data_IF_886049714121
#
_entry.id   IF_886049714121
#
_cell.length_a   1.000
_cell.length_b   1.000
_cell.length_c   1.000
_cell.angle_alpha   90.00
_cell.angle_beta   90.00
_cell.angle_gamma   90.00
#
_symmetry.space_group_name_H-M   'P 1'
#
loop_
_entity.id
_entity.type
_entity.pdbx_description
1 polymer ?
#
# COMPACT_ATOMS: atom_id res chain seq x y z
N UNK A 1 4.03 -5.52 24.21
CA UNK A 1 3.55 -6.42 23.36
C UNK A 1 4.87 -6.17 22.52
N UNK A 2 5.34 -7.81 22.11
CA UNK A 2 6.58 -7.92 21.46
C UNK A 2 6.23 -7.85 19.92
N UNK A 3 7.30 -7.75 18.81
CA UNK A 3 7.16 -7.73 17.65
C UNK A 3 7.11 -9.51 17.59
N UNK A 4 7.48 -10.31 18.08
CA UNK A 4 7.88 -11.44 17.92
C UNK A 4 6.58 -12.44 18.33
N UNK A 5 5.81 -11.26 18.40
CA UNK A 5 3.86 -11.99 19.38
C UNK A 5 2.98 -12.24 17.88
N UNK A 6 3.65 -11.19 16.91
CA UNK A 6 3.12 -11.64 15.79
C UNK A 6 3.79 -12.48 14.41
N UNK A 7 4.26 -13.35 15.02
CA UNK A 7 5.09 -14.36 14.13
C UNK A 7 3.95 -15.52 13.80
N UNK A 8 4.35 -15.92 12.60
CA UNK A 8 3.50 -17.40 12.00
C UNK A 8 4.98 -17.67 11.17
N UNK A 9 4.82 -18.97 10.71
CA UNK A 9 5.56 -19.38 9.88
C UNK A 9 4.92 -19.38 8.04
N UNK A 10 6.06 -18.57 7.47
CA UNK A 10 5.11 -18.08 5.91
C UNK A 10 6.36 -18.88 4.65
N UNK A 11 5.76 -19.86 4.39
CA UNK A 11 6.87 -20.78 3.39
C UNK A 11 6.57 -20.06 2.27
N UNK A 12 8.18 -19.60 1.81
CA UNK A 12 8.62 -18.90 0.94
C UNK A 12 7.97 -19.29 -0.66
N UNK A 13 7.68 -20.09 -0.78
CA UNK A 13 6.98 -20.67 -1.63
C UNK A 13 5.24 -20.11 -2.50
N UNK A 14 5.16 -19.60 -0.81
CA UNK A 14 3.43 -19.32 -1.10
C UNK A 14 3.39 -17.57 -1.12
N UNK A 15 4.94 -16.94 -1.27
CA UNK A 15 4.83 -15.41 -1.66
C UNK A 15 4.15 -15.26 -2.82
N UNK A 16 3.39 -15.04 -3.55
CA UNK A 16 2.63 -14.40 -5.34
C UNK A 16 4.28 -13.70 -5.67
N UNK A 17 4.62 -14.13 -6.53
CA UNK A 17 5.34 -13.79 -7.80
C UNK A 17 4.67 -12.82 -8.55
N UNK A 18 3.83 -13.31 -9.24
CA UNK A 18 2.77 -12.93 -10.43
C UNK A 18 1.69 -12.69 -10.12
N UNK A 19 0.59 -11.91 -10.53
CA UNK A 19 -0.96 -11.52 -10.55
C UNK A 19 -1.31 -12.71 -11.23
N UNK A 20 -2.63 -12.76 -10.86
CA UNK A 20 -3.17 -13.85 -11.70
C UNK A 20 -4.13 -13.20 -12.74
N UNK A 21 -4.27 -13.82 -13.95
CA UNK A 21 -4.93 -13.06 -15.14
C UNK A 21 -5.88 -12.60 -14.55
N UNK A 22 -7.22 -13.03 -14.37
CA UNK A 22 -8.22 -12.87 -13.40
C UNK A 22 -7.96 -11.95 -12.23
N UNK A 23 -8.11 -10.90 -11.62
CA UNK A 23 -7.69 -10.12 -10.59
C UNK A 23 -8.78 -10.64 -9.45
N UNK A 24 -10.24 -10.69 -10.24
CA UNK A 24 -11.16 -11.35 -8.92
C UNK A 24 -11.47 -12.60 -8.83
N UNK A 25 -10.62 -13.41 -9.60
CA UNK A 25 -10.35 -14.89 -9.18
C UNK A 25 -9.11 -15.58 -7.89
N UNK A 26 -8.79 -14.42 -7.52
CA UNK A 26 -8.55 -15.05 -6.25
C UNK A 26 -9.47 -15.45 -5.15
N UNK A 27 -8.46 -16.16 -4.22
CA UNK A 27 -9.45 -16.23 -3.17
C UNK A 27 -9.68 -15.60 -1.87
N UNK A 28 -10.65 -15.86 -1.40
CA UNK A 28 -10.74 -15.02 -0.57
C UNK A 28 -11.12 -15.75 1.20
N UNK A 29 -10.58 -15.28 1.98
CA UNK A 29 -10.52 -16.11 3.51
C UNK A 29 -11.50 -14.66 4.21
N UNK A 30 -12.98 -14.82 4.29
CA UNK A 30 -13.87 -14.47 5.40
C UNK A 30 -13.37 -14.76 6.69
N UNK A 31 -13.28 -13.60 7.71
CA UNK A 31 -12.88 -13.66 9.01
C UNK A 31 -13.87 -13.10 9.98
N UNK A 32 -14.67 -13.73 10.41
CA UNK A 32 -15.28 -13.06 11.80
C UNK A 32 -14.28 -12.50 12.99
N UNK A 33 -14.51 -11.48 13.23
CA UNK A 33 -13.80 -10.76 14.40
C UNK A 33 -14.05 -10.81 15.39
N UNK A 34 -15.44 -11.10 15.73
CA UNK A 34 -15.85 -11.40 16.86
C UNK A 34 -15.66 -13.15 17.32
N UNK A 35 -15.91 -13.82 17.01
CA UNK A 35 -15.86 -15.10 16.75
C UNK A 35 -14.68 -15.65 16.27
N UNK A 36 -13.87 -15.13 15.77
CA UNK A 36 -12.70 -15.90 14.96
C UNK A 36 -12.91 -16.83 13.71
N UNK A 37 -14.20 -17.53 13.72
CA UNK A 37 -14.82 -18.23 12.42
C UNK A 37 -14.38 -17.93 11.52
N UNK A 38 -13.98 -18.35 10.35
CA UNK A 38 -13.18 -18.42 8.82
C UNK A 38 -14.03 -19.28 7.92
N UNK A 39 -14.13 -18.52 6.74
CA UNK A 39 -14.40 -19.44 5.57
C UNK A 39 -13.70 -19.21 4.51
N UNK A 40 -14.21 -19.67 3.36
CA UNK A 40 -13.34 -20.01 2.16
C UNK A 40 -14.04 -19.15 1.45
N UNK A 41 -13.36 -18.91 0.11
CA UNK A 41 -14.33 -18.19 -1.15
C UNK A 41 -13.10 -17.62 -2.30
N UNK A 42 -13.86 -17.36 -2.92
CA UNK A 42 -13.70 -16.49 -4.31
C UNK A 42 -13.99 -14.91 -3.95
N UNK A 43 -12.51 -14.32 -4.44
CA UNK A 43 -12.88 -12.61 -4.29
C UNK A 43 -14.13 -11.67 -5.07
N UNK A 44 -14.18 -12.45 -5.99
CA UNK A 44 -15.96 -11.72 -6.71
C UNK A 44 -17.02 -11.93 -6.06
N UNK A 45 -17.04 -13.14 -4.67
CA UNK A 45 -17.89 -13.22 -4.08
C UNK A 45 -18.40 -12.02 -3.22
N UNK A 46 -17.22 -11.40 -3.28
CA UNK A 46 -17.22 -10.38 -1.91
C UNK A 46 -18.83 -9.84 -1.88
N UNK A 47 -19.20 -9.74 -2.99
CA UNK A 47 -20.61 -9.03 -3.58
C UNK A 47 -21.57 -9.46 -2.34
N UNK A 48 -21.56 -10.47 -1.99
CA UNK A 48 -22.51 -11.45 -1.35
C UNK A 48 -22.34 -10.80 -0.01
N UNK A 49 -21.40 -10.25 0.57
CA UNK A 49 -20.57 -9.67 1.87
C UNK A 49 -21.41 -8.20 1.79
N UNK A 50 -21.62 -7.56 0.96
CA UNK A 50 -21.37 -6.05 0.88
C UNK A 50 -23.19 -5.78 1.00
N UNK A 51 -23.69 -4.61 1.32
CA UNK A 51 -25.12 -4.36 1.88
C UNK A 51 -25.60 -3.26 1.24
N UNK A 52 -26.49 -2.84 0.96
CA UNK A 52 -27.08 -1.48 0.27
C UNK A 52 -27.07 -0.53 1.76
N UNK A 53 -26.23 0.34 1.71
CA UNK A 53 -25.87 1.55 2.54
C UNK A 53 -24.88 1.67 3.01
N UNK A 54 -23.82 0.37 2.99
CA UNK A 54 -22.76 0.05 2.97
C UNK A 54 -21.76 1.16 2.04
N UNK A 55 -20.50 1.71 2.35
CA UNK A 55 -19.14 2.35 1.82
C UNK A 55 -17.80 1.52 1.94
N UNK A 56 -17.76 1.48 0.83
CA UNK A 56 -16.60 0.84 0.60
C UNK A 56 -15.40 2.05 0.12
N UNK A 57 -14.81 2.28 1.18
CA UNK A 57 -13.28 3.20 0.47
C UNK A 57 -12.05 2.64 0.19
N UNK A 58 -12.04 2.79 -1.31
CA UNK A 58 -10.75 2.97 -1.88
C UNK A 58 -9.52 3.85 -1.76
N UNK A 59 -8.19 3.67 -2.04
CA UNK A 59 -7.37 3.97 -1.93
C UNK A 59 -6.52 4.73 -3.40
N UNK A 60 -7.08 5.48 -4.30
CA UNK A 60 -6.89 6.26 -5.41
C UNK A 60 -5.37 6.25 -6.00
N UNK A 61 -4.72 6.37 -5.53
CA UNK A 61 -3.70 6.81 -5.41
C UNK A 61 -2.51 5.16 -6.57
N UNK A 62 -1.75 6.49 -7.51
CA UNK A 62 -1.40 6.14 -8.43
C UNK A 62 0.35 5.79 -8.18
N UNK A 63 0.59 4.50 -8.45
CA UNK A 63 2.13 4.25 -8.05
C UNK A 63 2.98 5.18 -9.48
N UNK A 64 4.16 5.86 -9.42
CA UNK A 64 5.15 6.37 -10.46
C UNK A 64 6.35 5.34 -10.73
N UNK A 65 6.45 5.28 -12.26
CA UNK A 65 7.48 4.05 -12.17
C UNK A 65 8.72 4.91 -11.79
N UNK A 66 8.76 5.00 -10.33
CA UNK A 66 9.77 5.32 -9.74
C UNK A 66 11.32 4.94 -9.84
N UNK A 67 11.26 3.67 -10.01
CA UNK A 67 12.71 2.87 -10.43
C UNK A 67 13.40 2.98 -11.95
N UNK A 68 14.65 3.86 -11.23
CA UNK A 68 15.54 4.46 -12.37
C UNK A 68 16.68 3.56 -12.33
N UNK A 69 17.50 3.20 -13.00
CA UNK A 69 18.20 2.40 -14.06
C UNK A 69 18.98 2.84 -14.57
N UNK A 70 20.51 3.88 -14.26
CA UNK A 70 21.28 4.50 -15.23
C UNK A 70 23.14 3.86 -14.74
N UNK A 71 23.33 4.96 -15.13
CA UNK A 71 25.08 4.65 -15.13
C UNK A 71 25.81 5.76 -14.78
N UNK A 72 26.55 5.63 -13.70
CA UNK A 72 27.53 7.01 -13.21
C UNK A 72 28.85 7.34 -14.15
N UNK A 73 28.49 8.41 -14.50
CA UNK A 73 28.81 9.19 -15.97
C UNK A 73 30.57 8.57 -15.56
N UNK A 74 31.15 8.80 -14.97
CA UNK A 74 32.64 9.01 -15.19
C UNK A 74 33.19 7.30 -14.90
N UNK A 75 32.29 6.81 -15.10
CA UNK A 75 33.07 5.24 -14.51
C UNK A 75 32.03 4.27 -15.21
N UNK A 76 30.85 4.50 -15.57
CA UNK A 76 29.83 3.80 -15.94
C UNK A 76 29.35 2.70 -15.83
N UNK A 77 29.83 2.90 -14.31
CA UNK A 77 29.28 1.68 -12.58
C UNK A 77 27.64 2.06 -13.31
N UNK A 78 26.56 0.55 -12.71
CA UNK A 78 25.13 0.97 -12.76
C UNK A 78 24.95 1.37 -11.10
N UNK A 79 24.37 2.11 -11.37
CA UNK A 79 23.17 2.49 -9.96
C UNK A 79 22.69 2.93 -10.59
N UNK A 80 21.12 2.15 -9.46
CA UNK A 80 19.78 2.31 -9.26
C UNK A 80 19.13 3.63 -8.16
N UNK A 81 18.72 3.81 -9.26
CA UNK A 81 17.73 5.50 -8.14
C UNK A 81 16.89 4.87 -7.77
N UNK A 82 15.76 5.08 -6.68
CA UNK A 82 14.07 5.10 -6.31
C UNK A 82 13.48 5.91 -6.10
N UNK A 83 13.22 6.97 -6.88
CA UNK A 83 12.40 8.07 -6.32
C UNK A 83 11.62 8.06 -4.79
N UNK A 84 12.09 8.68 -3.99
CA UNK A 84 11.01 8.31 -2.69
C UNK A 84 10.20 9.36 -2.43
N UNK A 85 10.52 10.79 -2.91
CA UNK A 85 9.84 12.22 -2.33
C UNK A 85 10.20 13.43 -2.96
N UNK A 86 9.52 14.30 -3.67
CA UNK A 86 10.01 15.27 -4.50
C UNK A 86 9.96 16.15 -3.43
N UNK A 87 10.87 17.66 -3.30
CA UNK A 87 11.32 18.16 -2.39
C UNK A 87 10.56 19.45 -2.70
N UNK A 88 12.05 19.88 -3.99
CA UNK A 88 11.31 20.95 -4.86
C UNK A 88 11.78 21.21 -6.07
N UNK A 89 11.10 21.46 -7.18
CA UNK A 89 11.37 21.94 -8.58
C UNK A 89 12.12 20.33 -8.98
N UNK A 90 13.46 20.24 -9.64
CA UNK A 90 13.88 18.78 -10.15
C UNK A 90 14.43 18.11 -8.31
N UNK A 91 13.98 18.49 -7.78
CA UNK A 91 15.12 18.01 -6.48
C UNK A 91 14.11 16.74 -5.72
N UNK A 92 14.43 15.67 -5.82
CA UNK A 92 14.32 14.84 -5.24
C UNK A 92 15.03 13.53 -3.80
N UNK A 93 14.46 13.61 -2.77
CA UNK A 93 15.06 12.60 -1.56
C UNK A 93 14.91 11.18 -2.67
N UNK A 94 15.95 10.72 -2.29
CA UNK A 94 16.18 8.82 -3.29
C UNK A 94 16.88 7.75 -2.49
N UNK A 95 16.32 6.91 -2.60
CA UNK A 95 17.09 5.19 -2.07
C UNK A 95 18.26 5.34 -3.62
N UNK A 96 19.46 5.33 -3.14
CA UNK A 96 20.33 4.85 -4.24
C UNK A 96 21.46 3.57 -3.93
N UNK A 97 21.51 2.48 -4.92
CA UNK A 97 22.20 1.51 -4.99
C UNK A 97 23.00 1.40 -6.34
N UNK A 98 24.34 0.88 -5.81
CA UNK A 98 25.06 0.67 -4.62
C UNK A 98 25.17 2.84 -4.32
N UNK A 99 25.12 2.49 -2.65
CA UNK A 99 25.11 4.29 -2.23
C UNK A 99 26.71 4.21 -1.70
N UNK A 100 27.50 3.51 -1.70
CA UNK A 100 29.06 3.63 -1.83
C UNK A 100 29.09 4.62 -3.07
N UNK A 101 28.66 4.48 -4.41
CA UNK A 101 29.03 4.70 -5.41
C UNK A 101 28.20 6.39 -5.40
N UNK A 102 27.41 6.21 -4.98
CA UNK A 102 26.83 8.24 -5.29
C UNK A 102 27.07 8.85 -3.79
N UNK A 103 28.14 8.90 -4.32
CA UNK A 103 28.53 10.43 -3.27
C UNK A 103 28.38 11.65 -3.65
N UNK A 104 28.17 12.92 -2.52
CA UNK A 104 27.63 14.35 -3.44
C UNK A 104 28.89 14.53 -4.39
N UNK A 105 28.26 15.54 -5.24
CA UNK A 105 28.84 15.65 -6.39
C UNK A 105 28.62 14.27 -8.28
N UNK A 106 28.75 13.17 -7.49
CA UNK A 106 28.47 11.91 -8.37
C UNK A 106 27.61 12.48 -9.41
N UNK A 107 27.54 12.20 -10.82
CA UNK A 107 26.44 12.56 -11.82
C UNK A 107 26.07 11.00 -12.27
N UNK A 108 24.89 10.96 -13.06
CA UNK A 108 24.53 9.57 -13.32
C UNK A 108 23.55 10.04 -14.21
N UNK A 109 23.83 9.48 -15.42
CA UNK A 109 22.78 9.35 -16.75
C UNK A 109 21.75 8.46 -16.90
N UNK A 110 20.93 8.66 -16.74
CA UNK A 110 19.69 7.43 -17.54
C UNK A 110 19.50 7.63 -18.93
N UNK A 111 18.96 6.69 -19.61
CA UNK A 111 18.20 6.54 -20.91
C UNK A 111 19.70 6.94 -22.42
N UNK A 112 19.97 7.04 -22.19
CA UNK A 112 21.48 7.71 -22.79
C UNK A 112 21.80 9.14 -22.72
N UNK A 113 21.53 9.62 -21.45
CA UNK A 113 21.54 10.71 -21.49
C UNK A 113 20.00 11.67 -21.95
N UNK A 114 18.90 10.84 -21.85
CA UNK A 114 17.74 11.44 -21.78
C UNK A 114 16.86 12.30 -19.97
N UNK A 115 18.24 11.77 -19.42
CA UNK A 115 17.37 11.72 -17.84
C UNK A 115 18.92 12.35 -17.14
N UNK A 116 19.50 13.12 -16.91
CA UNK A 116 20.54 13.42 -15.94
C UNK A 116 20.18 13.89 -14.82
N UNK A 117 20.98 13.49 -13.39
CA UNK A 117 20.76 13.30 -12.04
C UNK A 117 22.00 13.77 -11.53
N UNK A 118 22.15 14.82 -11.00
CA UNK A 118 23.17 15.21 -9.80
C UNK A 118 22.86 14.88 -8.41
N UNK A 119 24.00 14.01 -7.61
CA UNK A 119 23.87 13.69 -5.94
C UNK A 119 24.38 15.29 -5.46
N UNK A 120 23.46 16.00 -4.92
CA UNK A 120 23.64 17.09 -3.95
C UNK A 120 23.79 17.11 -2.63
N UNK A 121 23.32 15.88 -2.39
CA UNK A 121 23.21 15.75 -0.82
C UNK A 121 23.35 14.43 -0.06
N UNK A 122 23.64 13.77 1.19
CA UNK A 122 23.08 12.91 1.40
C UNK A 122 22.54 12.69 2.78
N UNK A 123 21.11 12.84 3.13
CA UNK A 123 20.11 12.85 4.15
C UNK A 123 19.73 11.53 5.15
N UNK A 124 19.05 11.89 5.86
CA UNK A 124 19.06 11.00 7.08
C UNK A 124 18.61 9.49 6.92
N UNK A 125 18.97 8.80 7.25
CA UNK A 125 18.58 7.11 6.57
C UNK A 125 19.99 6.79 5.36
N UNK A 126 20.65 7.66 5.04
CA UNK A 126 21.43 7.32 4.09
C UNK A 126 20.75 7.96 2.47
N UNK A 127 19.61 8.28 2.73
CA UNK A 127 18.79 8.83 1.26
C UNK A 127 19.95 9.71 0.42
N UNK A 128 19.53 9.94 -0.90
CA UNK A 128 20.45 11.12 -1.22
C UNK A 128 19.08 11.82 -2.30
N UNK A 129 19.71 13.35 -2.07
CA UNK A 129 19.28 14.63 -2.70
C UNK A 129 20.09 14.71 -4.24
N UNK A 130 19.14 14.30 -5.06
CA UNK A 130 19.32 14.21 -6.51
C UNK A 130 18.50 15.13 -7.05
N UNK A 131 19.32 16.28 -7.81
CA UNK A 131 18.92 17.68 -8.33
C UNK A 131 18.98 16.15 -9.99
N UNK A 132 17.88 16.71 -11.05
CA UNK A 132 17.82 15.94 -11.98
C UNK A 132 17.88 17.46 -12.94
N UNK A 133 18.14 16.88 -14.48
CA UNK A 133 18.07 17.85 -15.69
C UNK A 133 17.71 17.37 -16.35
N UNK A 134 16.74 17.56 -17.14
CA UNK A 134 16.19 17.34 -18.42
C UNK A 134 15.20 18.23 -19.12
N UNK A 135 15.68 17.92 -20.48
CA UNK A 135 14.37 18.74 -21.63
C UNK A 135 13.11 17.73 -21.94
N UNK A 136 11.77 18.41 -21.38
CA UNK A 136 10.07 18.34 -21.65
C UNK A 136 9.76 18.00 -20.08
N UNK A 137 8.88 16.75 -20.16
CA UNK A 137 7.91 16.54 -18.79
C UNK A 137 8.62 15.57 -17.99
N UNK A 138 8.49 15.69 -17.39
CA UNK A 138 9.68 14.47 -16.00
C UNK A 138 8.97 13.65 -15.98
N UNK A 139 7.44 13.58 -15.75
CA UNK A 139 6.88 12.27 -15.48
C UNK A 139 6.91 11.38 -17.27
N UNK A 140 6.81 11.97 -18.27
CA UNK A 140 6.81 11.65 -19.44
C UNK A 140 8.14 10.75 -19.61
N UNK A 141 8.98 11.45 -19.03
CA UNK A 141 10.35 10.76 -19.03
C UNK A 141 10.29 9.11 -18.10
N UNK A 142 9.79 9.94 -16.85
CA UNK A 142 9.76 8.20 -16.12
C UNK A 142 9.17 7.35 -17.02
N UNK A 143 7.54 7.72 -17.34
CA UNK A 143 6.75 6.76 -18.27
C UNK A 143 7.93 5.99 -18.85
N UNK A 144 8.96 6.55 -19.93
CA UNK A 144 9.63 6.13 -21.13
C UNK A 144 10.89 5.30 -20.04
N UNK A 145 11.55 5.90 -18.87
CA UNK A 145 12.74 4.69 -18.37
C UNK A 145 12.60 4.42 -17.22
N UNK A 146 11.44 4.87 -16.41
CA UNK A 146 11.20 3.72 -15.15
C UNK A 146 10.38 2.93 -15.14
N UNK A 147 11.07 2.06 -14.03
CA UNK A 147 10.58 0.57 -13.55
C UNK A 147 9.63 0.81 -12.62
N UNK A 148 7.93 0.22 -12.40
CA UNK A 148 7.58 -0.50 -11.48
C UNK A 148 8.21 -0.42 -10.40
N UNK A 149 8.09 0.27 -8.97
CA UNK A 149 8.88 -0.30 -7.97
C UNK A 149 8.16 -1.20 -6.68
N UNK A 150 8.38 -3.00 -7.53
CA UNK A 150 8.18 -3.65 -6.88
C UNK A 150 8.38 -3.90 -5.30
N UNK A 151 7.77 -4.52 -4.27
CA UNK A 151 8.35 -4.86 -3.25
C UNK A 151 8.97 -6.01 -2.96
N UNK A 152 10.31 -5.68 -2.36
CA UNK A 152 11.83 -6.82 -2.31
C UNK A 152 11.50 -8.09 -2.34
N UNK A 153 10.19 -8.68 -2.08
CA UNK A 153 10.12 -10.04 -1.98
C UNK A 153 9.23 -10.58 -3.41
N UNK A 154 9.00 -9.30 -4.52
CA UNK A 154 8.98 -10.28 -5.56
C UNK A 154 9.99 -9.73 -6.55
N UNK A 155 10.43 -11.02 -6.84
CA UNK A 155 11.96 -10.77 -7.58
C UNK A 155 11.15 -11.33 -9.24
N UNK A 156 10.52 -11.62 -9.34
CA UNK A 156 10.04 -11.53 -10.87
C UNK A 156 9.70 -10.24 -11.67
N UNK A 157 9.80 -10.03 -12.83
CA UNK A 157 10.02 -9.08 -13.59
C UNK A 157 8.42 -8.85 -14.10
N UNK A 158 7.65 -8.06 -13.94
CA UNK A 158 6.40 -7.65 -14.95
C UNK A 158 6.68 -7.75 -16.20
N UNK A 159 5.84 -8.49 -17.01
CA UNK A 159 4.99 -8.28 -18.32
C UNK A 159 4.81 -6.80 -18.94
N UNK A 160 3.39 -6.82 -17.93
CA UNK A 160 2.65 -5.78 -18.00
C UNK A 160 2.74 -4.66 -16.68
N UNK A 161 3.55 -3.68 -17.02
CA UNK A 161 3.30 -2.71 -15.50
C UNK A 161 2.28 -2.03 -14.72
N UNK A 162 1.27 -2.58 -15.69
CA UNK A 162 -0.34 -2.10 -15.22
C UNK A 162 -0.74 -3.11 -14.60
N UNK A 163 -0.13 -3.99 -13.94
CA UNK A 163 -0.76 -4.90 -13.22
C UNK A 163 -0.39 -4.17 -12.01
N UNK A 164 0.69 -3.83 -11.53
CA UNK A 164 0.53 -3.00 -9.97
C UNK A 164 0.32 -1.72 -10.23
N UNK A 165 -1.02 -1.93 -10.54
CA UNK A 165 -2.36 -0.76 -10.46
C UNK A 165 -3.10 -1.04 -10.27
N UNK A 166 -3.89 -0.45 -9.57
CA UNK A 166 -5.38 -0.73 -9.22
C UNK A 166 -6.26 0.33 -10.73
N UNK A 167 -7.42 -0.49 -10.97
CA UNK A 167 -8.12 0.01 -11.85
C UNK A 167 -8.71 1.92 -11.81
N UNK A 168 -8.67 1.75 -10.44
CA UNK A 168 -9.86 3.27 -9.87
C UNK A 168 -8.31 4.03 -9.78
N UNK A 169 -7.06 4.06 -10.25
CA UNK A 169 -5.95 4.75 -9.59
C UNK A 169 -5.85 6.06 -10.87
N UNK A 170 -6.01 6.94 -9.68
CA UNK A 170 -5.88 8.54 -10.14
C UNK A 170 -5.10 9.40 -9.42
N UNK A 171 -4.54 9.34 -8.53
CA UNK A 171 -3.62 10.72 -8.14
C UNK A 171 -2.05 10.21 -8.03
N UNK A 172 -1.58 10.39 -9.06
CA UNK A 172 0.06 10.23 -8.83
C UNK A 172 1.04 10.10 -8.10
N UNK A 173 1.53 9.76 -7.08
CA UNK A 173 2.34 9.89 -6.23
C UNK A 173 3.55 8.87 -5.19
N UNK A 174 2.81 8.00 -5.49
CA UNK A 174 2.88 6.65 -4.31
C UNK A 174 4.59 5.82 -5.52
N UNK A 175 5.03 5.41 -4.19
CA UNK A 175 6.37 4.15 -4.54
C UNK A 175 5.58 2.62 -4.65
N UNK A 176 4.28 2.72 -3.76
CA UNK A 176 3.69 1.21 -3.85
C UNK A 176 2.48 1.31 -4.18
N UNK A 177 2.00 -0.01 -4.65
CA UNK A 177 0.17 0.09 -4.76
C UNK A 177 -0.47 -0.26 -3.69
N UNK A 178 -1.57 0.36 -3.44
CA UNK A 178 -2.71 -0.31 -2.33
C UNK A 178 -3.16 -1.60 -2.61
N UNK A 179 -2.48 -2.79 -2.42
CA UNK A 179 -2.08 -3.80 -3.05
C UNK A 179 -3.81 -4.78 -2.72
N UNK A 180 -4.61 -4.37 -2.09
CA UNK A 180 -6.04 -5.09 -1.55
C UNK A 180 -6.64 -4.93 -2.77
N UNK A 181 -6.46 -3.38 -3.50
CA UNK A 181 -7.41 -2.86 -4.44
C UNK A 181 -7.03 -3.77 -5.84
N UNK A 182 -5.97 -4.51 -6.13
CA UNK A 182 -5.60 -5.14 -7.26
C UNK A 182 -6.75 -6.05 -7.50
N UNK A 183 -7.83 -6.52 -6.56
CA UNK A 183 -8.70 -7.74 -6.80
C UNK A 183 -9.61 -6.83 -7.33
N UNK A 184 -10.08 -5.65 -7.61
CA UNK A 184 -11.33 -5.71 -8.41
C UNK A 184 -11.14 -5.50 -9.52
N UNK A 185 -12.11 -5.50 -10.02
CA UNK A 185 -12.13 -5.03 -11.47
C UNK A 185 -12.99 -3.82 -12.31
N UNK A 186 -12.96 -3.38 -12.85
CA UNK A 186 -14.46 -2.30 -13.14
C UNK A 186 -15.96 -3.07 -13.34
N UNK A 187 -15.83 -4.12 -13.58
CA UNK A 187 -17.12 -4.80 -14.16
C UNK A 187 -17.81 -5.12 -12.22
N UNK A 188 -16.96 -5.52 -11.44
CA UNK A 188 -17.25 -5.75 -10.17
C UNK A 188 -17.65 -4.62 -9.38
N UNK A 189 -16.70 -3.42 -9.38
CA UNK A 189 -16.95 -2.10 -9.01
C UNK A 189 -18.73 -1.47 -9.55
N UNK A 190 -18.69 -1.82 -10.37
CA UNK A 190 -20.38 -1.32 -11.39
C UNK A 190 -21.35 -2.08 -10.51
N UNK A 191 -21.04 -3.60 -10.38
CA UNK A 191 -22.04 -4.19 -9.55
C UNK A 191 -22.22 -4.36 -8.01
N UNK A 192 -21.02 -3.22 -7.48
CA UNK A 192 -21.34 -3.51 -6.31
C UNK A 192 -21.94 -2.14 -5.75
N UNK A 193 -21.82 -1.17 -6.69
CA UNK A 193 -23.02 0.02 -6.81
C UNK A 193 -23.93 0.05 -7.25
N UNK A 194 -24.53 -1.09 -7.96
CA UNK A 194 -25.89 -1.27 -8.62
C UNK A 194 -26.81 -2.26 -7.21
N UNK A 195 -25.76 -2.92 -6.22
CA UNK A 195 -26.16 -3.11 -4.98
C UNK A 195 -26.60 -1.89 -3.88
N UNK A 196 -26.10 -0.89 -4.23
CA UNK A 196 -26.75 -0.08 -3.58
C UNK A 196 -25.50 0.72 -2.61
N UNK A 197 -23.99 -0.11 -2.83
CA UNK A 197 -23.21 0.58 -1.89
C UNK A 197 -22.33 1.60 -2.36
N UNK A 198 -21.79 2.75 -1.54
CA UNK A 198 -21.47 3.59 -1.65
C UNK A 198 -19.83 3.42 -2.11
N UNK A 199 -19.32 3.89 -2.71
CA UNK A 199 -17.76 3.79 -2.88
C UNK A 199 -17.51 5.62 -2.92
N UNK A 200 -16.53 5.44 -1.75
CA UNK A 200 -15.29 7.06 -1.30
C UNK A 200 -14.08 6.41 -1.66
N UNK A 201 -13.62 7.93 -2.29
CA UNK A 201 -12.32 7.33 -3.16
C UNK A 201 -10.94 8.46 -1.80
N UNK A 202 -10.46 7.96 -1.42
CA UNK A 202 -9.32 8.43 -0.91
C UNK A 202 -7.90 8.05 -1.05
N UNK A 203 -6.63 9.46 -1.18
CA UNK A 203 -5.56 9.49 -1.71
C UNK A 203 -4.66 9.25 -0.22
N UNK A 204 -3.94 8.11 0.05
CA UNK A 204 -2.88 8.18 0.80
C UNK A 204 -1.53 7.56 -0.12
N UNK A 205 -0.46 8.40 0.03
CA UNK A 205 0.29 7.69 -1.19
C UNK A 205 1.41 7.20 -0.34
N UNK A 206 1.54 5.57 -0.76
CA UNK A 206 2.50 4.68 0.33
C UNK A 206 3.86 5.38 -0.41
N UNK A 207 4.41 5.29 0.92
CA UNK A 207 5.89 4.93 0.65
C UNK A 207 6.90 3.90 0.74
N UNK A 208 7.74 3.56 0.42
CA UNK A 208 8.61 2.43 0.53
C UNK A 208 8.91 1.62 2.24
N UNK A 209 9.08 2.22 2.98
CA UNK A 209 9.02 2.47 4.38
C UNK A 209 7.57 1.22 5.06
N UNK A 210 6.89 1.21 4.30
CA UNK A 210 5.68 0.08 4.37
C UNK A 210 6.34 -1.16 4.53
N UNK A 211 7.67 -1.15 3.20
CA UNK A 211 7.88 -2.56 3.18
C UNK A 211 9.57 -2.65 4.39
N UNK A 212 9.85 -2.00 4.93
CA UNK A 212 10.76 -2.67 6.06
C UNK A 212 10.84 -3.03 6.96
N UNK A 213 11.33 -4.02 7.29
CA UNK A 213 10.70 -4.95 9.11
C UNK A 213 11.08 -4.01 10.14
N UNK A 214 10.25 -4.42 10.69
CA UNK A 214 10.34 -3.60 11.97
C UNK A 214 11.42 -4.22 12.74
N UNK A 215 12.50 -3.42 13.28
CA UNK A 215 13.86 -3.58 14.48
C UNK A 215 13.83 -3.80 15.41
N UNK A 216 12.65 -3.32 15.79
CA UNK A 216 12.36 -2.84 17.62
C UNK A 216 11.87 -3.92 17.80
N UNK A 217 11.85 -4.66 19.30
CA UNK A 217 11.84 -5.98 20.51
C UNK A 217 10.19 -5.53 20.59
N UNK A 218 10.42 -4.31 21.35
CA UNK A 218 8.38 -3.58 21.76
C UNK A 218 8.32 -2.74 20.76
N UNK A 219 6.96 -2.85 20.65
CA UNK A 219 6.20 -2.16 19.34
C UNK A 219 5.89 -0.98 19.38
N UNK A 220 5.32 -0.88 20.37
CA UNK A 220 5.87 0.93 21.34
C UNK A 220 7.00 1.50 21.08
N UNK A 221 7.63 1.22 20.41
CA UNK A 221 9.39 1.87 20.24
C UNK A 221 9.25 2.41 19.19
N UNK A 222 8.23 1.78 18.20
CA UNK A 222 8.50 2.08 16.75
C UNK A 222 7.87 3.18 16.25
N UNK A 223 8.81 3.52 15.31
CA UNK A 223 7.98 5.12 14.37
C UNK A 223 7.74 4.74 13.39
N UNK A 224 6.85 4.68 13.07
CA UNK A 224 6.06 4.68 11.47
C UNK A 224 6.42 6.23 10.80
N UNK A 225 7.07 5.89 9.35
CA UNK A 225 7.19 6.65 8.07
C UNK A 225 5.95 7.67 8.09
N UNK A 226 6.09 9.10 7.46
CA UNK A 226 5.30 10.03 7.64
C UNK A 226 5.07 9.73 5.53
N UNK A 227 3.46 9.68 5.89
CA UNK A 227 2.96 9.50 4.19
C UNK A 227 1.51 10.70 4.21
N UNK A 228 1.72 11.01 3.21
CA UNK A 228 0.59 11.97 2.66
C UNK A 228 -0.76 11.26 2.25
N UNK A 229 -1.76 12.07 2.81
CA UNK A 229 -2.67 11.32 2.42
C UNK A 229 -3.88 13.04 2.35
N UNK A 230 -4.83 12.66 1.56
CA UNK A 230 -6.48 13.24 1.36
C UNK A 230 -7.63 12.97 1.55
N UNK A 231 -8.48 13.24 1.78
CA UNK A 231 -9.86 13.19 1.74
C UNK A 231 -10.43 14.25 1.12
N UNK A 232 -11.34 14.14 0.09
CA UNK A 232 -11.96 15.54 -0.74
C UNK A 232 -13.80 15.16 0.12
N UNK A 233 -14.22 16.11 -0.05
CA UNK A 233 -15.64 16.48 0.89
C UNK A 233 -16.95 15.12 0.31
N UNK A 234 -17.13 14.62 -1.04
CA UNK A 234 -17.43 13.83 -1.58
C UNK A 234 -17.45 12.65 -0.61
N UNK A 235 -16.12 12.36 -0.28
CA UNK A 235 -15.69 10.64 0.66
C UNK A 235 -15.92 11.07 1.58
N UNK A 236 -15.45 12.20 2.30
CA UNK A 236 -15.76 12.31 3.75
C UNK A 236 -17.68 12.52 3.94
N UNK A 237 -18.40 13.35 3.48
CA UNK A 237 -19.87 12.74 3.53
C UNK A 237 -20.41 11.55 2.63
N UNK A 238 -19.76 10.68 1.96
CA UNK A 238 -20.20 8.82 2.16
C UNK A 238 -20.13 8.11 3.42
N UNK A 239 -18.68 8.22 3.42
CA UNK A 239 -18.46 7.54 4.59
C UNK A 239 -19.07 8.17 6.10
N UNK A 240 -19.56 9.78 6.84
CA UNK A 240 -20.27 10.11 7.22
C UNK A 240 -21.63 9.49 7.11
N UNK A 241 -22.28 9.32 6.35
CA UNK A 241 -23.37 8.89 5.69
C UNK A 241 -23.69 7.71 6.18
N UNK A 242 -22.89 6.84 5.57
CA UNK A 242 -22.68 5.30 5.89
C UNK A 242 -22.93 5.31 7.56
N UNK A 243 -22.06 5.63 8.68
CA UNK A 243 -21.92 5.65 10.16
C UNK A 243 -23.24 6.09 10.48
N UNK A 244 -23.70 7.21 10.15
CA UNK A 244 -25.20 8.04 10.59
C UNK A 244 -26.34 7.25 10.62
N UNK A 245 -26.07 6.52 9.42
CA UNK A 245 -27.61 5.61 8.94
C UNK A 245 -27.22 4.36 9.53
N UNK A 246 -25.97 4.12 10.68
CA UNK A 246 -25.93 2.71 10.96
C UNK A 246 -25.67 1.79 10.23
N UNK A 247 -24.93 2.09 8.79
CA UNK A 247 -24.23 0.78 8.08
C UNK A 247 -22.44 1.20 8.38
N UNK A 248 -21.77 -0.12 7.46
CA UNK A 248 -20.68 -0.19 7.77
C UNK A 248 -19.75 0.36 7.22
N UNK A 249 -18.69 0.67 7.38
CA UNK A 249 -17.45 1.59 6.68
C UNK A 249 -16.66 0.19 6.33
N UNK A 250 -16.13 0.03 5.00
CA UNK A 250 -15.45 -1.47 4.83
C UNK A 250 -14.43 -0.54 3.96
N UNK A 251 -13.48 -0.32 4.68
CA UNK A 251 -12.07 -0.61 3.62
C UNK A 251 -11.62 -1.18 3.02
N UNK A 252 -11.02 -0.99 1.79
CA UNK A 252 -9.94 -1.55 1.38
C UNK A 252 -8.62 -1.04 1.15
N UNK A 253 -7.90 -2.64 1.90
CA UNK A 253 -6.49 -1.95 2.27
C UNK A 253 -6.21 -1.36 3.64
N UNK A 254 -5.21 -1.66 4.36
CA UNK A 254 -4.64 -1.04 5.58
C UNK A 254 -4.46 0.15 4.96
N UNK A 255 -4.05 0.73 3.53
CA UNK A 255 -3.90 2.20 2.99
C UNK A 255 -4.99 2.95 3.29
N UNK A 256 -6.66 2.07 2.96
CA UNK A 256 -7.57 3.53 3.16
C UNK A 256 -7.59 3.79 4.86
N UNK A 257 -7.59 1.92 5.50
CA UNK A 257 -7.80 2.52 6.88
C UNK A 257 -7.40 3.42 7.77
N UNK A 258 -5.88 3.52 7.66
CA UNK A 258 -4.72 4.30 7.84
C UNK A 258 -5.59 5.80 7.82
N UNK A 259 -5.61 6.05 6.46
CA UNK A 259 -6.45 7.21 5.97
C UNK A 259 -7.61 7.83 6.53
N UNK A 260 -8.69 7.15 7.35
CA UNK A 260 -9.95 7.41 7.27
C UNK A 260 -9.31 7.43 8.92
N UNK A 261 -8.86 6.90 9.58
CA UNK A 261 -8.21 6.78 11.20
C UNK A 261 -7.63 8.05 11.60
N UNK A 262 -6.79 8.02 10.23
CA UNK A 262 -6.02 9.52 10.80
C UNK A 262 -7.12 10.88 10.17
N UNK A 263 -7.96 11.25 9.50
CA UNK A 263 -8.63 11.78 8.97
C UNK A 263 -10.04 12.15 10.12
N UNK A 264 -10.09 11.45 11.10
CA UNK A 264 -11.03 11.49 12.02
C UNK A 264 -11.01 12.12 13.38
N UNK A 265 -12.14 12.70 13.31
CA UNK A 265 -11.98 13.55 15.22
C UNK A 265 -12.31 12.26 15.83
N UNK A 266 -12.46 12.51 17.19
CA UNK A 266 -12.51 12.05 18.61
C UNK A 266 -14.37 11.12 18.40
N UNK A 267 -15.09 11.66 17.21
CA UNK A 267 -16.10 11.08 17.15
C UNK A 267 -15.83 10.14 16.12
N UNK A 268 -15.43 9.74 15.03
CA UNK A 268 -15.48 9.18 13.93
C UNK A 268 -16.19 10.33 12.92
N UNK A 269 -15.90 11.55 13.03
CA UNK A 269 -16.13 12.28 11.86
C UNK A 269 -15.63 12.71 11.50
N UNK A 270 -15.62 12.96 9.37
CA UNK A 270 -14.60 13.05 8.73
C UNK A 270 -15.03 14.72 7.96
N UNK A 271 -14.22 15.10 7.47
CA UNK A 271 -13.95 16.46 6.90
C UNK A 271 -13.33 16.42 5.72
N UNK A 272 -13.10 17.02 4.94
CA UNK A 272 -12.28 17.11 3.54
C UNK A 272 -10.85 17.99 4.07
N UNK A 273 -10.19 17.35 3.83
CA UNK A 273 -8.70 17.24 4.61
C UNK A 273 -7.51 16.40 3.74
N UNK A 274 -6.38 17.16 3.96
CA UNK A 274 -5.17 16.94 3.60
C UNK A 274 -4.06 16.79 4.61
N UNK A 275 -3.04 16.24 4.55
CA UNK A 275 -1.91 16.03 5.50
C UNK A 275 -0.73 14.79 5.60
N UNK A 276 -0.06 14.82 6.69
CA UNK A 276 0.66 13.76 6.85
C UNK A 276 0.45 13.26 7.95
N UNK A 277 0.45 11.58 7.93
CA UNK A 277 0.14 10.13 8.85
C UNK A 277 1.08 9.62 9.50
N UNK A 278 1.22 9.77 10.40
CA UNK A 278 2.38 8.23 10.92
C UNK A 278 2.14 7.21 12.38
N UNK A 279 0.50 7.29 11.91
CA UNK A 279 -0.59 6.59 12.45
C UNK A 279 0.17 4.62 12.39
N UNK A 280 0.29 4.40 13.49
CA UNK A 280 0.71 3.16 14.13
C UNK A 280 -0.66 2.38 14.67
N UNK A 281 -1.35 1.80 14.25
CA UNK A 281 -2.42 0.51 14.63
C UNK A 281 -1.64 -0.59 15.37
N UNK A 282 -2.08 -0.76 15.94
CA UNK A 282 -1.72 -2.31 17.06
C UNK A 282 -2.46 -2.58 17.73
N UNK A 283 -2.66 -3.70 18.49
CA UNK A 283 -3.63 -4.22 19.33
C UNK A 283 -3.93 -3.04 20.54
N UNK A 284 -4.77 -2.88 20.73
CA UNK A 284 -5.51 -1.68 21.67
C UNK A 284 -5.84 -0.42 21.11
N UNK A 285 -5.77 -0.77 19.85
CA UNK A 285 -6.23 0.81 19.17
C UNK A 285 -7.53 0.75 18.86
N UNK A 286 -8.58 1.65 19.57
CA UNK A 286 -9.91 1.87 18.85
C UNK A 286 -10.28 2.53 17.77
N UNK A 287 -10.82 1.81 17.05
CA UNK A 287 -11.27 2.03 15.79
C UNK A 287 -12.74 2.95 15.67
N UNK A 288 -12.15 4.67 15.13
CA UNK A 288 -13.20 5.67 15.17
C UNK A 288 -13.95 5.11 13.88
N UNK A 289 -13.98 5.00 12.64
CA UNK A 289 -14.79 4.96 11.23
C UNK A 289 -14.96 3.79 10.97
N UNK A 290 -13.35 2.63 11.18
CA UNK A 290 -13.61 1.69 9.98
C UNK A 290 -14.85 0.36 11.07
N UNK A 291 -15.15 -0.02 10.15
CA UNK A 291 -16.21 -1.43 10.87
C UNK A 291 -15.43 -2.76 10.40
N UNK A 292 -15.19 -2.65 9.21
CA UNK A 292 -14.76 -4.19 7.98
C UNK A 292 -13.31 -3.81 7.25
N UNK A 293 -12.65 -4.52 6.81
CA UNK A 293 -11.47 -4.55 5.80
C UNK A 293 -11.42 -5.64 5.28
N UNK A 294 -11.17 -4.92 3.69
CA UNK A 294 -10.27 -6.18 2.71
C UNK A 294 -9.29 -5.77 2.63
N UNK A 295 -8.12 -6.93 3.03
CA UNK A 295 -6.66 -6.59 2.87
C UNK A 295 -6.02 -7.96 2.22
N UNK A 296 -5.09 -7.68 1.81
CA UNK A 296 -4.19 -9.05 1.74
C UNK A 296 -3.51 -9.79 2.65
N UNK A 297 -2.96 -11.08 2.94
CA UNK A 297 -2.44 -11.23 3.96
C UNK A 297 -0.69 -10.56 4.21
N UNK A 298 -0.31 -10.49 5.05
CA UNK A 298 1.17 -9.58 5.53
C UNK A 298 2.09 -10.89 5.63
N UNK A 299 3.35 -10.28 5.76
CA UNK A 299 4.45 -10.50 6.41
C UNK A 299 4.82 -10.56 7.66
N UNK A 300 5.15 -11.64 8.94
CA UNK A 300 5.43 -12.28 9.87
C UNK A 300 5.80 -10.71 10.31
N UNK A 301 5.74 -10.56 11.85
CA UNK A 301 6.03 -9.19 12.58
C UNK A 301 6.21 -7.86 12.23
N UNK A 302 5.26 -7.77 10.52
CA UNK A 302 5.10 -6.62 10.33
C UNK A 302 4.11 -5.92 10.88
N UNK A 303 3.93 -4.11 10.63
CA UNK A 303 3.07 -3.52 11.09
C UNK A 303 1.33 -3.35 10.63
N UNK A 304 1.37 -4.26 9.31
CA UNK A 304 0.58 -4.66 8.58
C UNK A 304 -0.63 -5.43 9.65
N UNK A 305 0.41 -6.29 9.83
CA UNK A 305 -0.29 -7.97 10.66
C UNK A 305 -0.95 -7.58 12.20
N UNK A 306 -0.03 -6.36 12.77
CA UNK A 306 -0.26 -5.84 14.01
C UNK A 306 -2.05 -5.25 13.43
N UNK A 307 -2.03 -4.42 12.10
CA UNK A 307 -2.96 -3.04 12.66
C UNK A 307 -4.64 -4.26 12.55
N UNK A 308 -4.05 -5.40 11.18
CA UNK A 308 -5.17 -6.77 11.02
C UNK A 308 -5.61 -7.14 12.68
N UNK A 309 -4.40 -7.12 13.20
CA UNK A 309 -4.53 -7.79 14.49
C UNK A 309 -5.33 -6.98 15.97
N UNK A 310 -5.16 -5.72 15.27
CA UNK A 310 -5.91 -4.92 16.32
C UNK A 310 -7.13 -4.77 16.11
N UNK A 311 -7.74 -5.11 14.48
CA UNK A 311 -9.32 -5.32 14.60
C UNK A 311 -9.83 -6.71 14.66
N UNK A 312 -9.09 -7.81 14.58
CA UNK A 312 -9.93 -9.00 15.09
C UNK A 312 -9.30 -9.76 16.13
N UNK A 313 -8.55 -9.24 16.93
CA UNK A 313 -7.94 -9.76 17.93
C UNK A 313 -6.23 -10.82 17.29
N UNK A 314 -5.59 -10.84 18.12
CA UNK A 314 -4.10 -11.41 17.48
C UNK A 314 -4.14 -12.84 17.20
N UNK A 315 -5.18 -13.71 18.18
CA UNK A 315 -5.58 -14.95 18.38
C UNK A 315 -6.22 -15.62 16.58
N UNK A 316 -7.16 -14.26 16.83
CA UNK A 316 -8.26 -15.16 15.58
C UNK A 316 -7.41 -15.36 14.10
N UNK A 317 -6.54 -13.81 14.26
CA UNK A 317 -5.66 -13.20 12.85
C UNK A 317 -4.55 -14.58 12.63
N UNK A 318 -3.74 -15.29 13.81
CA UNK A 318 -2.76 -16.11 13.55
C UNK A 318 -3.80 -17.31 13.17
N UNK A 319 -5.04 -17.67 14.15
CA UNK A 319 -5.39 -18.57 13.52
C UNK A 319 -5.62 -19.12 11.90
N UNK A 320 -6.11 -18.08 11.63
CA UNK A 320 -6.46 -17.54 9.99
C UNK A 320 -5.41 -17.26 9.37
N UNK A 321 -4.00 -17.34 9.65
CA UNK A 321 -3.02 -17.18 9.09
C UNK A 321 -2.20 -18.45 8.83
N UNK A 322 -2.39 -19.14 10.17
CA UNK A 322 -1.94 -20.39 9.71
C UNK A 322 -2.75 -21.51 9.02
N UNK A 323 -4.30 -21.69 9.06
CA UNK A 323 -5.13 -22.10 8.18
C UNK A 323 -4.55 -21.67 6.79
N UNK A 324 -4.91 -20.06 6.23
CA UNK A 324 -4.01 -20.04 5.19
C UNK A 324 -3.29 -20.30 4.45
N UNK A 325 -2.30 -20.60 5.64
CA UNK A 325 -0.74 -21.34 4.95
C UNK A 325 -1.03 -22.99 4.77
N UNK A 326 -1.43 -23.76 5.63
CA UNK A 326 -2.25 -24.76 5.73
C UNK A 326 -3.01 -25.22 4.06
N UNK A 327 -3.84 -24.35 3.70
CA UNK A 327 -5.04 -24.30 2.44
C UNK A 327 -3.97 -24.01 1.40
N UNK A 328 -2.96 -23.50 1.50
CA UNK A 328 -2.09 -23.15 0.69
C UNK A 328 -2.45 -21.49 -0.39
N UNK A 329 -2.95 -21.04 0.71
CA UNK A 329 -3.01 -19.19 0.22
C UNK A 329 -2.11 -19.06 -0.37
N UNK A 330 -2.20 -17.85 -1.30
CA UNK A 330 -1.11 -16.97 -1.75
C UNK A 330 -0.77 -15.78 -1.48
N UNK A 331 0.23 -15.41 -0.47
CA UNK A 331 0.57 -14.23 0.84
C UNK A 331 1.20 -12.91 -0.38
N UNK A 332 1.06 -12.05 0.09
CA UNK A 332 1.41 -10.25 -0.24
C UNK A 332 1.02 -9.84 -1.40
N UNK A 333 1.46 -8.70 -2.14
CA UNK A 333 1.32 -7.92 -3.02
C UNK A 333 0.16 -8.86 -4.40
N UNK A 334 0.82 -10.33 -4.60
CA UNK A 334 -0.27 -10.57 -5.75
C UNK A 334 -1.04 -11.79 -5.57
N UNK A 335 -0.82 -11.64 -3.84
CA UNK A 335 -1.80 -13.16 -3.03
C UNK A 335 -3.51 -12.78 -3.04
N UNK A 336 -3.69 -13.87 -2.20
CA UNK A 336 -5.45 -13.94 -2.07
C UNK A 336 -5.40 -12.70 -1.06
N UNK A 337 -6.69 -12.51 -1.27
CA UNK A 337 -7.21 -11.94 0.32
C UNK A 337 -8.05 -12.06 1.31
N UNK A 338 -7.95 -11.44 2.22
CA UNK A 338 -9.10 -11.58 3.08
C UNK A 338 -9.85 -10.45 3.66
N UNK A 339 -11.02 -10.62 4.11
CA UNK A 339 -12.21 -9.67 4.32
C UNK A 339 -12.45 -10.27 5.81
N UNK A 340 -12.52 -9.20 6.83
CA UNK A 340 -12.52 -9.11 8.47
C UNK A 340 -14.05 -8.63 8.46
N UNK A 341 -15.00 -8.99 8.71
CA UNK A 341 -15.94 -8.54 9.51
C UNK A 341 -16.66 -8.52 10.74
#
# INVERSE_FOLDING_TARGET
MKRQDFYYELPEELIAQDPLEDRSSSRLLVLDKETGAFSHHVFKEITEYLHEGDCLVINDTKVIPARLIGSKVETNAKIEVLLLKRKENNVWETLVKPGKKAKVGAKISFGDGLLMGEVIDVVEEGNRLIKFDFDGIFEEILDQLGQMPLPPYITHQLEDKNRYQTVYATHTGSAAAPTAGLHFTPELLEEIKAKGVDIARVTLHVGLGTFRPVKVDEITEHHMHSEFFMIDEEAAEKINRAKETGHRVICVGTTSCRTVESAADENGHLEAKSGWTQIFIYPGYKFKVLDCLITNFHLPESTLIMLVSALAGREHVLAAYEEAVKERYRFLSFGDAMFIQ
#
